data_IF_738903009430
#
_entry.id   IF_738903009430
#
_cell.length_a   1.000
_cell.length_b   1.000
_cell.length_c   1.000
_cell.angle_alpha   90.00
_cell.angle_beta   90.00
_cell.angle_gamma   90.00
#
_symmetry.space_group_name_H-M   'P 1'
#
loop_
_entity.id
_entity.type
_entity.pdbx_description
1 polymer ?
#
# COMPACT_ATOMS: atom_id res chain seq x y z
N UNK A 1 27.98 18.31 4.85
CA UNK A 1 28.69 17.25 4.65
C UNK A 1 28.92 16.54 6.34
N UNK A 2 28.69 15.50 6.56
CA UNK A 2 28.78 14.41 7.85
C UNK A 2 30.92 14.55 8.05
N UNK A 3 31.08 14.68 9.46
CA UNK A 3 32.08 14.87 9.72
C UNK A 3 32.67 13.93 10.83
N UNK A 4 31.36 13.61 11.88
CA UNK A 4 31.30 13.15 12.88
C UNK A 4 29.92 12.55 13.35
N UNK A 5 30.34 11.77 14.10
CA UNK A 5 28.72 11.38 14.74
C UNK A 5 27.78 12.36 15.57
N UNK A 6 28.77 13.69 15.86
CA UNK A 6 27.57 14.79 16.71
C UNK A 6 26.53 14.97 15.58
N UNK A 7 26.91 14.44 14.36
CA UNK A 7 26.61 15.86 13.20
C UNK A 7 24.83 14.64 12.77
N UNK A 8 24.94 13.37 13.02
CA UNK A 8 23.78 12.23 13.35
C UNK A 8 22.86 12.53 14.28
N UNK A 9 20.95 12.19 14.08
CA UNK A 9 21.31 11.68 12.68
C UNK A 9 20.72 12.74 11.81
N UNK A 10 20.99 12.65 10.13
CA UNK A 10 20.56 13.45 9.50
C UNK A 10 19.07 12.58 8.42
N UNK A 11 18.68 13.86 7.96
CA UNK A 11 17.53 13.56 7.11
C UNK A 11 17.34 14.59 6.32
N UNK A 12 17.22 14.24 5.10
CA UNK A 12 16.88 15.04 3.61
C UNK A 12 15.90 14.38 2.79
N UNK A 13 15.25 15.88 2.40
CA UNK A 13 14.38 15.31 0.92
C UNK A 13 14.13 16.49 0.54
N UNK A 14 13.88 15.94 -0.75
CA UNK A 14 13.02 16.87 -1.75
C UNK A 14 11.67 16.46 -2.36
N UNK A 15 11.25 17.08 -2.87
CA UNK A 15 10.08 17.08 -3.74
C UNK A 15 10.35 17.62 -5.02
N UNK A 16 10.10 16.61 -5.99
CA UNK A 16 10.89 17.25 -7.78
C UNK A 16 10.18 15.96 -8.50
N UNK A 17 10.27 16.80 -9.97
CA UNK A 17 10.54 15.76 -11.12
C UNK A 17 11.09 14.72 -10.90
N UNK A 18 10.73 13.34 -11.45
CA UNK A 18 11.55 11.93 -11.43
C UNK A 18 11.22 12.03 -13.17
N UNK A 19 11.94 11.39 -13.57
CA UNK A 19 12.01 10.60 -14.87
C UNK A 19 12.76 8.98 -15.11
N UNK A 20 11.37 8.24 -15.62
CA UNK A 20 12.03 6.69 -15.75
C UNK A 20 11.87 6.47 -16.65
N UNK A 21 12.43 5.54 -17.65
CA UNK A 21 12.14 5.01 -18.45
C UNK A 21 11.12 3.85 -18.59
N UNK A 22 10.48 4.18 -18.41
CA UNK A 22 8.95 3.64 -18.61
C UNK A 22 8.20 2.75 -19.84
N UNK A 23 9.09 1.18 -20.30
CA UNK A 23 8.22 1.02 -21.71
C UNK A 23 7.33 0.91 -21.94
N UNK A 24 6.02 1.02 -20.67
CA UNK A 24 4.99 0.72 -21.31
C UNK A 24 4.19 2.11 -20.58
N UNK A 25 4.11 3.18 -20.35
CA UNK A 25 3.46 4.43 -19.95
C UNK A 25 1.74 3.85 -20.46
N UNK A 26 1.27 3.53 -18.97
CA UNK A 26 -0.69 3.59 -18.98
C UNK A 26 -1.22 3.86 -17.84
N UNK A 27 -2.46 4.12 -17.70
CA UNK A 27 -3.24 4.56 -16.49
C UNK A 27 -3.54 5.74 -16.53
N UNK A 28 -2.97 6.74 -17.12
CA UNK A 28 -2.97 8.04 -16.83
C UNK A 28 -1.90 8.61 -15.96
N UNK A 29 -2.20 9.21 -14.90
CA UNK A 29 -0.94 9.24 -13.69
C UNK A 29 -0.30 8.14 -13.03
N UNK A 30 -1.03 7.17 -12.97
CA UNK A 30 -0.19 5.82 -12.59
C UNK A 30 1.16 5.61 -13.03
N UNK A 31 0.94 5.14 -14.09
CA UNK A 31 2.44 5.07 -15.00
C UNK A 31 3.29 5.48 -16.05
N UNK A 32 3.79 6.74 -15.62
CA UNK A 32 4.16 7.67 -16.38
C UNK A 32 5.72 7.55 -16.67
N UNK A 33 6.05 8.55 -17.64
CA UNK A 33 7.90 8.50 -17.81
C UNK A 33 8.18 9.72 -17.13
N UNK A 34 7.03 10.62 -16.84
CA UNK A 34 7.66 11.94 -16.10
C UNK A 34 6.60 12.00 -14.87
N UNK A 35 6.84 12.28 -13.44
CA UNK A 35 6.13 12.69 -12.68
C UNK A 35 6.48 12.77 -11.21
N UNK A 36 5.91 13.30 -10.48
CA UNK A 36 6.30 14.23 -9.10
C UNK A 36 6.41 13.18 -8.03
N UNK A 37 7.73 13.24 -7.09
CA UNK A 37 7.98 12.19 -5.91
C UNK A 37 8.40 13.12 -5.10
N UNK A 38 7.90 12.88 -3.51
CA UNK A 38 8.53 13.03 -2.64
C UNK A 38 9.58 12.11 -2.10
N UNK A 39 11.17 12.13 -2.02
CA UNK A 39 11.91 11.28 -1.69
C UNK A 39 12.63 11.82 -0.52
N UNK A 40 13.06 10.81 0.51
CA UNK A 40 13.73 11.33 1.88
C UNK A 40 14.59 10.48 1.79
N UNK A 41 15.76 10.62 2.75
CA UNK A 41 16.75 9.58 3.23
C UNK A 41 17.00 10.03 4.28
N UNK A 42 17.46 8.91 5.12
CA UNK A 42 18.05 9.29 6.56
C UNK A 42 19.45 8.26 6.49
N UNK A 43 20.22 8.83 7.35
CA UNK A 43 21.51 8.78 8.46
C UNK A 43 21.60 8.75 9.35
N UNK A 44 22.17 7.57 9.67
CA UNK A 44 21.99 6.97 11.14
C UNK A 44 23.51 6.26 11.23
N UNK A 45 24.28 6.54 12.97
CA UNK A 45 24.85 5.61 13.51
C UNK A 45 25.50 3.92 13.70
N UNK A 46 24.30 3.72 13.84
CA UNK A 46 24.06 2.30 13.47
C UNK A 46 22.89 1.88 13.68
N UNK A 47 22.72 0.30 13.56
CA UNK A 47 21.57 -0.08 13.07
C UNK A 47 20.09 0.16 13.78
N UNK A 48 20.14 0.34 15.43
CA UNK A 48 18.82 0.19 16.36
C UNK A 48 18.94 2.05 15.95
N UNK A 49 19.30 3.14 15.67
CA UNK A 49 18.91 4.53 15.62
C UNK A 49 18.06 4.30 13.69
N UNK A 50 18.75 3.82 13.12
CA UNK A 50 18.18 3.58 11.68
C UNK A 50 17.10 2.73 11.70
N UNK A 51 16.79 1.82 12.73
CA UNK A 51 15.44 0.75 12.59
C UNK A 51 14.17 2.10 13.41
N UNK A 52 14.57 2.80 14.50
CA UNK A 52 14.13 3.89 15.50
C UNK A 52 13.69 4.95 13.81
N UNK A 53 14.34 5.65 13.45
CA UNK A 53 13.93 6.09 12.50
C UNK A 53 13.19 5.41 11.32
N UNK A 54 13.34 4.45 10.74
CA UNK A 54 12.13 3.69 9.82
C UNK A 54 11.19 3.42 10.46
N UNK A 55 10.66 3.13 11.30
CA UNK A 55 9.79 3.08 12.57
C UNK A 55 8.67 4.73 12.25
N UNK A 56 9.78 5.82 12.79
CA UNK A 56 9.09 7.05 12.85
C UNK A 56 8.11 7.18 11.16
N UNK A 57 9.18 6.77 10.41
CA UNK A 57 8.89 7.92 9.03
C UNK A 57 7.90 6.74 8.12
N UNK A 58 7.78 5.49 8.41
CA UNK A 58 6.14 4.55 8.30
C UNK A 58 5.16 5.05 8.76
N UNK A 59 4.80 5.76 10.49
CA UNK A 59 4.26 6.34 11.25
C UNK A 59 3.53 7.91 10.71
N UNK A 60 4.95 8.01 10.08
CA UNK A 60 4.37 9.95 9.44
C UNK A 60 3.71 9.60 7.71
N UNK A 61 4.03 8.76 7.64
CA UNK A 61 3.72 7.88 6.22
C UNK A 61 1.96 7.05 6.49
N UNK A 62 2.04 6.71 7.38
CA UNK A 62 0.32 6.68 8.33
C UNK A 62 -0.44 7.23 8.13
N UNK A 63 0.09 8.66 8.99
CA UNK A 63 -0.56 9.81 9.21
C UNK A 63 -0.64 10.64 7.91
N UNK A 64 0.28 10.96 7.30
CA UNK A 64 -0.31 11.66 6.12
C UNK A 64 -1.27 10.52 4.93
N UNK A 65 -1.04 9.43 4.62
CA UNK A 65 -2.05 8.89 4.05
C UNK A 65 -3.60 8.59 4.50
N UNK A 66 -3.56 8.90 6.11
CA UNK A 66 -4.71 8.70 6.80
C UNK A 66 -5.52 10.01 6.36
N UNK A 67 -5.02 11.14 6.59
CA UNK A 67 -5.49 12.54 5.99
C UNK A 67 -5.86 12.39 4.70
N UNK A 68 -5.23 11.82 3.46
CA UNK A 68 -4.80 11.96 2.15
C UNK A 68 -6.41 11.15 1.65
N UNK A 69 -6.84 10.24 2.48
CA UNK A 69 -7.56 9.11 2.10
C UNK A 69 -8.32 9.00 2.93
N UNK A 70 -9.07 10.42 3.80
CA UNK A 70 -9.82 10.18 4.55
C UNK A 70 -11.69 10.09 3.92
N UNK A 71 -12.12 9.39 3.69
CA UNK A 71 -13.48 9.22 3.60
C UNK A 71 -14.49 9.19 4.69
N UNK A 72 -13.93 9.18 6.07
CA UNK A 72 -14.86 9.24 6.99
C UNK A 72 -16.23 10.20 7.14
N UNK A 73 -16.08 11.19 6.17
CA UNK A 73 -17.81 11.36 5.70
C UNK A 73 -18.46 10.89 4.86
N UNK A 74 -18.10 9.99 4.46
CA UNK A 74 -19.23 8.56 3.40
C UNK A 74 -19.25 7.70 4.51
N UNK A 75 -20.70 7.05 4.41
CA UNK A 75 -20.88 6.27 6.05
C UNK A 75 -20.26 4.19 5.08
N UNK A 76 -19.91 3.79 6.26
CA UNK A 76 -19.52 3.07 6.00
C UNK A 76 -18.26 2.70 5.28
N UNK A 77 -17.26 3.79 5.09
CA UNK A 77 -16.45 3.52 4.25
C UNK A 77 -15.02 3.33 5.27
N UNK A 78 -14.15 2.47 4.90
CA UNK A 78 -13.22 2.46 6.00
C UNK A 78 -11.81 3.23 5.25
N UNK A 79 -10.66 3.45 5.64
CA UNK A 79 -9.40 4.35 5.44
C UNK A 79 -9.02 3.21 3.71
N UNK A 80 -8.69 4.51 2.92
CA UNK A 80 -8.42 3.93 1.61
C UNK A 80 -7.26 3.54 0.97
N UNK A 81 -6.13 3.14 1.96
CA UNK A 81 -5.28 2.56 1.82
C UNK A 81 -4.86 1.28 3.16
N UNK A 82 -3.74 0.62 2.71
CA UNK A 82 -3.06 -0.66 3.39
C UNK A 82 -1.75 -0.60 3.36
N UNK A 83 -0.90 -0.77 4.85
CA UNK A 83 0.81 -1.05 4.38
C UNK A 83 0.73 -2.61 4.27
N UNK A 84 1.46 -2.82 3.58
CA UNK A 84 2.20 -4.37 2.96
C UNK A 84 3.90 -4.70 3.75
N UNK A 85 4.09 -5.85 3.39
CA UNK A 85 5.52 -5.94 3.29
C UNK A 85 5.92 -6.45 2.03
N UNK A 86 7.00 -5.76 1.67
CA UNK A 86 7.27 -6.10 0.26
C UNK A 86 8.73 -6.29 -0.09
N UNK A 87 9.43 -6.84 -1.27
CA UNK A 87 10.45 -7.02 -1.45
C UNK A 87 11.59 -5.95 -1.83
N UNK A 88 12.51 -5.84 -1.56
CA UNK A 88 13.76 -4.73 -1.49
C UNK A 88 13.89 -4.52 -2.87
N UNK A 89 13.98 -5.65 -3.84
CA UNK A 89 14.44 -5.61 -5.04
C UNK A 89 15.79 -5.03 -5.57
N UNK A 90 15.82 -4.53 -6.26
CA UNK A 90 17.22 -4.18 -6.87
C UNK A 90 17.83 -2.90 -5.78
N UNK A 91 16.99 -1.95 -5.27
CA UNK A 91 17.44 -0.99 -3.80
C UNK A 91 18.02 -1.93 -2.89
N UNK A 92 17.43 -3.32 -2.38
CA UNK A 92 18.30 -3.77 -1.31
C UNK A 92 17.93 -3.55 -0.16
N UNK A 93 18.56 -3.77 0.74
CA UNK A 93 18.91 -3.75 2.26
C UNK A 93 18.28 -4.72 2.88
N UNK A 94 17.28 -4.91 4.49
CA UNK A 94 17.12 -5.70 5.24
C UNK A 94 15.32 -5.98 5.02
N UNK A 95 15.32 -4.69 4.49
CA UNK A 95 13.44 -5.10 4.50
C UNK A 95 12.77 -3.79 4.36
N UNK A 96 11.51 -4.30 3.78
CA UNK A 96 10.91 -3.12 3.08
C UNK A 96 9.33 -3.17 3.32
N UNK A 97 8.50 -1.74 3.04
CA UNK A 97 7.01 -1.74 3.34
C UNK A 97 6.57 -0.82 2.48
N UNK A 98 5.69 -1.35 1.86
CA UNK A 98 4.64 -0.70 0.44
C UNK A 98 3.11 -0.32 0.83
N UNK A 99 3.05 1.01 0.59
CA UNK A 99 1.75 1.67 1.05
C UNK A 99 0.89 1.64 -0.14
N UNK A 100 -0.50 1.16 -0.19
CA UNK A 100 -1.36 0.74 -1.27
C UNK A 100 -2.56 1.29 -1.19
N UNK A 101 -3.19 1.54 -2.29
CA UNK A 101 -4.89 1.35 -2.37
C UNK A 101 -5.18 0.66 -3.18
N UNK A 102 -5.99 -0.50 -2.52
CA UNK A 102 -6.73 -1.34 -3.27
C UNK A 102 -7.94 -0.94 -4.49
N UNK A 103 -7.00 -1.26 -5.81
CA UNK A 103 -7.93 -0.82 -6.65
C UNK A 103 -7.65 -1.92 -7.99
N UNK A 104 -8.91 -2.26 -8.88
CA UNK A 104 -8.51 -3.01 -9.54
C UNK A 104 -7.35 -2.75 -10.78
N UNK A 105 -7.65 -1.23 -11.19
CA UNK A 105 -6.30 -0.73 -12.10
C UNK A 105 -5.07 -0.97 -11.29
N UNK A 106 -4.50 -1.65 -10.36
CA UNK A 106 -3.60 -1.78 -9.69
C UNK A 106 -2.52 -2.59 -10.92
N UNK A 107 -1.53 -2.64 -10.15
CA UNK A 107 -0.73 -3.95 -10.89
C UNK A 107 -0.22 -4.84 -10.10
N UNK A 108 -0.01 -4.25 -8.89
CA UNK A 108 0.71 -5.42 -7.82
C UNK A 108 -0.68 -5.89 -7.23
N UNK A 109 0.22 -7.30 -7.06
CA UNK A 109 -0.94 -8.45 -6.48
C UNK A 109 -0.42 -8.82 -4.53
N UNK A 110 -1.51 -8.19 -3.68
CA UNK A 110 -1.63 -8.22 -2.65
C UNK A 110 -2.02 -9.69 -1.57
N UNK A 111 -1.64 -10.03 -0.89
CA UNK A 111 -2.18 -11.22 -0.32
C UNK A 111 -2.57 -10.74 1.16
N UNK A 112 -4.16 -10.66 1.85
CA UNK A 112 -4.37 -9.79 2.65
C UNK A 112 -4.93 -10.78 3.92
N UNK A 113 -5.15 -10.37 5.05
CA UNK A 113 -5.75 -11.36 6.33
C UNK A 113 -7.24 -11.00 6.25
N UNK A 114 -7.97 -11.46 6.38
CA UNK A 114 -9.70 -11.39 6.40
C UNK A 114 -9.78 -11.23 8.02
N UNK A 115 -8.89 -11.27 9.08
CA UNK A 115 -8.98 -11.34 10.23
C UNK A 115 -7.76 -9.86 11.32
N UNK A 116 -6.89 -10.22 11.07
CA UNK A 116 -5.54 -9.15 11.56
C UNK A 116 -4.71 -7.94 10.93
N UNK A 117 -5.63 -7.92 9.49
CA UNK A 117 -5.03 -6.83 9.26
C UNK A 117 -3.41 -7.33 8.06
N UNK A 118 -3.10 -8.43 8.14
CA UNK A 118 -1.78 -8.44 7.23
C UNK A 118 -1.93 -8.24 6.32
N UNK A 119 -1.32 -7.85 5.68
CA UNK A 119 -0.68 -7.37 4.03
C UNK A 119 0.51 -7.92 3.82
N UNK A 120 0.82 -8.19 2.36
CA UNK A 120 1.93 -8.65 1.94
C UNK A 120 1.91 -8.76 0.24
N UNK A 121 2.59 -7.96 -0.71
CA UNK A 121 2.93 -7.88 -1.76
C UNK A 121 2.94 -9.85 -1.89
N UNK A 122 2.38 -10.35 -2.87
CA UNK A 122 2.54 -11.63 -3.66
C UNK A 122 3.96 -12.55 -3.19
N UNK A 123 4.90 -11.67 -4.16
CA UNK A 123 6.39 -12.27 -4.00
C UNK A 123 6.85 -12.45 -2.74
N UNK A 124 6.42 -11.76 -1.60
CA UNK A 124 7.39 -12.10 -0.29
C UNK A 124 6.31 -12.55 0.71
N UNK A 125 4.95 -12.79 -0.03
CA UNK A 125 3.60 -13.35 0.81
C UNK A 125 4.27 -14.49 1.49
N UNK A 126 4.07 -14.98 3.15
CA UNK A 126 4.08 -16.29 3.86
C UNK A 126 2.68 -16.54 4.43
N UNK A 127 2.55 -18.17 4.54
CA UNK A 127 1.81 -18.28 4.78
C UNK A 127 1.89 -19.55 5.08
N UNK A 128 0.36 -20.86 5.91
CA UNK A 128 0.14 -21.79 6.26
C UNK A 128 -0.64 -22.31 5.05
N UNK A 129 -0.27 -23.99 4.63
CA UNK A 129 -1.43 -24.83 4.49
C UNK A 129 -2.99 -24.46 5.28
N UNK A 130 -3.74 -24.50 4.74
CA UNK A 130 -5.13 -25.08 5.27
C UNK A 130 -4.95 -26.44 6.28
N UNK A 131 -5.02 -26.50 7.55
CA UNK A 131 -4.88 -28.00 7.98
C UNK A 131 -5.74 -29.17 6.79
N UNK A 132 -6.83 -28.71 5.87
CA UNK A 132 -7.03 -30.08 5.54
C UNK A 132 -6.28 -30.25 4.66
N UNK A 133 -5.12 -29.50 3.90
CA UNK A 133 -4.04 -30.08 3.18
C UNK A 133 -2.47 -29.70 3.74
N UNK A 134 -2.58 -30.23 5.35
CA UNK A 134 -1.09 -30.32 5.75
C UNK A 134 -0.58 -31.31 5.46
N UNK A 135 0.88 -31.52 4.84
CA UNK A 135 1.68 -33.14 4.98
C UNK A 135 1.58 -33.60 5.83
N UNK A 136 1.08 -34.91 5.75
CA UNK A 136 1.66 -35.97 6.64
C UNK A 136 2.60 -36.99 6.28
N UNK A 137 2.52 -36.95 4.98
CA UNK A 137 3.92 -38.12 4.48
C UNK A 137 4.59 -37.85 3.47
N UNK A 138 5.73 -38.55 3.29
CA UNK A 138 6.46 -38.02 2.20
C UNK A 138 5.97 -38.23 0.67
N UNK A 139 4.72 -38.67 0.59
CA UNK A 139 3.55 -38.86 -0.55
C UNK A 139 3.02 -37.75 -0.90
N UNK A 140 2.96 -36.52 0.11
CA UNK A 140 2.43 -35.30 0.40
C UNK A 140 3.23 -34.50 -0.71
N UNK A 141 4.38 -34.62 -0.55
CA UNK A 141 5.34 -33.37 -1.01
C UNK A 141 6.05 -33.93 -2.30
N UNK A 142 6.76 -32.69 -3.15
CA UNK A 142 7.86 -32.93 -4.18
C UNK A 142 9.03 -32.52 -4.31
N UNK A 143 10.13 -33.12 -4.62
CA UNK A 143 11.42 -32.42 -4.79
C UNK A 143 11.98 -31.61 -6.00
N UNK A 144 12.53 -30.55 -5.50
CA UNK A 144 12.97 -29.68 -6.82
C UNK A 144 14.29 -29.14 -6.46
N UNK A 145 14.78 -29.41 -8.14
CA UNK A 145 16.88 -29.77 -7.82
C UNK A 145 16.91 -28.61 -8.24
N UNK A 146 18.30 -28.11 -7.68
CA UNK A 146 18.78 -26.95 -8.16
C UNK A 146 20.43 -27.05 -8.08
N UNK A 147 20.97 -26.73 -8.40
CA UNK A 147 22.26 -26.13 -8.85
C UNK A 147 23.07 -25.35 -8.43
N UNK A 148 24.44 -25.09 -7.14
CA UNK A 148 24.83 -23.65 -7.17
C UNK A 148 26.44 -24.10 -7.18
N UNK A 149 26.50 -22.78 -7.59
CA UNK A 149 28.20 -22.53 -7.83
C UNK A 149 29.10 -23.37 -7.59
N UNK A 150 29.03 -23.68 -6.04
CA UNK A 150 30.17 -24.53 -5.52
C UNK A 150 30.11 -26.00 -5.85
N UNK A 151 29.47 -26.37 -6.77
CA UNK A 151 28.85 -28.00 -7.02
C UNK A 151 28.42 -28.22 -5.63
N UNK A 152 26.99 -27.83 -4.74
CA UNK A 152 26.22 -28.31 -4.29
C UNK A 152 25.28 -28.71 -4.99
N UNK A 153 24.59 -29.58 -4.65
CA UNK A 153 22.89 -30.19 -5.07
C UNK A 153 22.14 -29.33 -3.86
N UNK A 154 20.81 -28.54 -4.60
CA UNK A 154 19.84 -28.83 -3.35
C UNK A 154 18.83 -28.71 -3.74
N UNK A 155 17.85 -29.57 -2.74
CA UNK A 155 16.83 -30.16 -3.02
C UNK A 155 15.76 -29.46 -2.09
N UNK A 156 15.05 -28.75 -2.48
CA UNK A 156 13.64 -28.03 -1.84
C UNK A 156 12.37 -28.77 -1.96
N UNK A 157 12.35 -29.43 -0.78
CA UNK A 157 10.72 -29.92 -0.59
C UNK A 157 10.08 -29.41 0.00
N UNK A 158 9.17 -29.49 -0.74
CA UNK A 158 7.40 -28.91 -0.70
C UNK A 158 6.51 -29.46 -1.28
N UNK A 159 5.16 -28.99 -0.54
CA UNK A 159 4.05 -29.76 -0.46
C UNK A 159 3.44 -30.15 -1.93
N UNK A 160 3.06 -31.13 -1.98
CA UNK A 160 3.40 -31.35 -3.99
C UNK A 160 2.58 -30.62 -5.14
N UNK A 161 1.12 -29.95 -4.43
CA UNK A 161 0.69 -28.98 -5.34
C UNK A 161 0.81 -27.21 -5.09
N UNK A 162 1.72 -27.56 -4.48
CA UNK A 162 2.24 -25.96 -4.16
C UNK A 162 3.45 -25.65 -5.15
N UNK A 163 3.73 -24.23 -5.59
CA UNK A 163 5.09 -23.88 -6.08
C UNK A 163 5.87 -23.26 -5.39
N UNK A 164 6.59 -23.90 -5.32
CA UNK A 164 8.38 -23.32 -5.47
C UNK A 164 8.29 -21.51 -5.59
N UNK A 165 8.91 -20.72 -4.14
CA UNK A 165 8.63 -19.19 -4.31
C UNK A 165 10.48 -18.91 -4.68
N UNK A 166 10.81 -18.80 -6.28
CA UNK A 166 11.72 -18.65 -6.44
C UNK A 166 12.44 -17.24 -5.44
N UNK A 167 12.41 -16.46 -5.30
CA UNK A 167 12.78 -15.16 -4.35
C UNK A 167 12.72 -16.01 -2.56
N UNK A 168 12.38 -16.93 -2.30
CA UNK A 168 12.81 -17.54 -1.26
C UNK A 168 13.67 -18.23 -1.10
N UNK A 169 14.43 -18.93 -2.24
CA UNK A 169 15.38 -19.61 -1.91
C UNK A 169 16.47 -18.62 -1.35
N UNK A 170 17.67 -19.10 -0.55
CA UNK A 170 18.53 -18.77 -0.13
C UNK A 170 19.26 -17.71 -0.62
N UNK A 171 19.37 -16.99 -0.13
CA UNK A 171 20.17 -15.45 -0.76
C UNK A 171 21.92 -15.96 -0.97
N UNK A 172 22.86 -15.34 -2.35
CA UNK A 172 24.31 -15.84 -2.22
C UNK A 172 24.65 -16.84 -2.96
N UNK A 173 23.70 -17.52 -2.87
CA UNK A 173 24.00 -19.13 -3.67
C UNK A 173 23.48 -18.86 -5.81
N UNK A 174 23.91 -18.41 -6.07
CA UNK A 174 23.54 -18.52 -7.89
C UNK A 174 23.15 -19.58 -8.20
N UNK A 175 21.80 -19.70 -7.66
CA UNK A 175 21.12 -21.14 -8.00
C UNK A 175 20.44 -21.68 -9.46
N UNK A 176 21.07 -22.82 -10.11
CA UNK A 176 20.12 -22.98 -11.36
C UNK A 176 19.13 -24.38 -11.29
N UNK A 177 17.78 -24.25 -11.98
CA UNK A 177 17.29 -25.23 -11.68
C UNK A 177 18.05 -26.52 -12.30
N UNK A 178 17.95 -27.59 -11.48
CA UNK A 178 18.98 -29.21 -12.79
C UNK A 178 18.14 -29.14 -13.99
N UNK A 179 18.86 -28.85 -14.65
CA UNK A 179 18.60 -29.42 -16.03
C UNK A 179 18.74 -30.64 -16.58
N UNK A 180 18.69 -31.35 -17.90
CA UNK A 180 18.74 -32.16 -17.81
C UNK A 180 20.42 -32.77 -18.22
N UNK A 181 20.78 -31.84 -18.42
CA UNK A 181 22.39 -32.47 -18.53
C UNK A 181 22.77 -32.61 -16.54
N UNK A 182 23.45 -34.26 -16.59
CA UNK A 182 23.72 -34.66 -15.54
C UNK A 182 24.96 -33.57 -14.73
N UNK A 183 25.06 -32.87 -13.28
CA UNK A 183 26.54 -32.13 -13.26
C UNK A 183 27.35 -33.25 -12.77
N UNK A 184 28.86 -33.42 -13.53
CA UNK A 184 29.49 -34.48 -13.36
C UNK A 184 30.35 -34.54 -11.99
N UNK A 185 30.88 -33.75 -11.42
CA UNK A 185 30.95 -33.11 -10.41
C UNK A 185 30.45 -32.54 -9.10
N UNK A 186 28.83 -32.81 -8.82
CA UNK A 186 28.10 -32.43 -7.50
C UNK A 186 28.65 -33.50 -6.99
N UNK A 187 28.88 -33.40 -5.09
CA UNK A 187 29.62 -34.24 -4.05
C UNK A 187 28.66 -34.33 -3.29
N UNK A 188 27.62 -32.93 -2.61
CA UNK A 188 27.08 -32.85 -1.60
C UNK A 188 25.56 -32.41 -2.10
N UNK A 189 24.78 -33.47 -1.27
CA UNK A 189 23.27 -32.66 -0.83
C UNK A 189 23.33 -31.75 0.12
N UNK A 190 22.24 -30.56 -0.45
CA UNK A 190 21.82 -29.90 1.21
C UNK A 190 20.31 -29.85 0.82
N UNK A 191 19.53 -30.06 1.67
CA UNK A 191 17.77 -30.25 1.76
C UNK A 191 17.42 -29.30 2.96
N UNK A 192 16.50 -28.25 1.89
CA UNK A 192 15.64 -27.52 2.69
C UNK A 192 13.89 -27.66 2.34
N UNK A 193 13.56 -27.47 3.67
CA UNK A 193 11.82 -28.13 4.12
C UNK A 193 10.84 -27.25 4.22
N UNK A 194 10.08 -27.03 3.25
CA UNK A 194 8.95 -26.08 3.37
C UNK A 194 8.44 -26.10 4.77
N UNK A 195 7.91 -25.16 5.38
CA UNK A 195 7.34 -25.31 7.42
C UNK A 195 6.29 -25.97 6.92
N UNK A 196 5.44 -26.38 5.69
CA UNK A 196 3.86 -26.78 6.12
C UNK A 196 4.42 -28.67 6.05
N UNK A 197 5.41 -28.88 5.78
CA UNK A 197 5.69 -30.06 5.66
C UNK A 197 6.25 -30.54 7.07
N UNK A 198 6.53 -29.76 8.18
CA UNK A 198 7.05 -30.31 9.42
C UNK A 198 6.53 -30.94 10.26
N UNK A 199 4.95 -31.86 9.69
CA UNK A 199 4.55 -32.53 10.31
C UNK A 199 5.02 -34.37 9.99
N UNK A 200 6.12 -34.10 8.89
CA UNK A 200 6.38 -35.41 8.33
C UNK A 200 7.80 -35.47 9.16
N UNK A 201 8.16 -36.92 9.30
CA UNK A 201 9.81 -36.85 10.10
C UNK A 201 10.69 -36.74 9.31
N UNK A 202 11.50 -35.48 9.66
CA UNK A 202 12.40 -35.26 9.11
C UNK A 202 13.92 -36.38 8.47
N UNK A 203 13.94 -37.49 9.32
CA UNK A 203 14.77 -38.68 9.28
C UNK A 203 13.73 -39.21 7.17
N UNK A 204 12.87 -39.53 7.84
CA UNK A 204 11.94 -39.88 6.01
C UNK A 204 12.14 -39.35 5.10
N UNK A 205 11.67 -37.91 5.13
CA UNK A 205 11.90 -37.05 4.19
C UNK A 205 13.20 -37.07 3.86
N UNK A 206 14.63 -36.83 4.78
CA UNK A 206 15.66 -36.98 3.92
C UNK A 206 15.94 -38.36 3.24
N UNK A 207 15.93 -39.50 3.85
CA UNK A 207 15.54 -40.57 3.07
C UNK A 207 14.82 -40.94 1.53
N UNK A 208 14.11 -40.28 1.41
CA UNK A 208 13.02 -40.17 0.59
C UNK A 208 13.82 -39.26 -0.69
N UNK A 209 14.63 -38.09 -0.16
CA UNK A 209 14.60 -37.39 -0.98
C UNK A 209 16.49 -37.82 -1.54
N UNK A 210 17.47 -38.15 -0.66
CA UNK A 210 18.36 -38.99 -1.37
C UNK A 210 18.46 -39.86 -1.79
N UNK A 211 17.32 -40.80 -1.98
CA UNK A 211 16.31 -42.10 -2.75
C UNK A 211 16.44 -41.08 -3.94
N UNK A 212 15.70 -40.06 -4.29
CA UNK A 212 15.10 -39.25 -5.33
C UNK A 212 16.31 -38.98 -6.14
N UNK A 213 16.99 -38.51 -5.64
CA UNK A 213 18.60 -38.21 -5.87
C UNK A 213 19.50 -38.96 -7.05
N UNK A 214 19.41 -39.98 -5.87
CA UNK A 214 20.29 -41.31 -6.42
C UNK A 214 19.75 -41.71 -7.23
N UNK A 215 18.49 -41.81 -7.65
CA UNK A 215 17.59 -42.19 -8.71
C UNK A 215 17.53 -41.59 -10.09
N UNK A 216 17.64 -40.14 -10.06
CA UNK A 216 18.74 -39.19 -11.24
C UNK A 216 19.67 -39.02 -11.45
N UNK A 217 20.62 -38.70 -10.28
CA UNK A 217 22.45 -38.87 -10.91
C UNK A 217 22.85 -40.46 -10.78
N UNK A 218 22.20 -41.78 -10.58
CA UNK A 218 22.66 -42.96 -10.53
C UNK A 218 23.72 -42.51 -9.37
N UNK A 219 23.78 -42.13 -8.51
CA UNK A 219 24.87 -42.09 -7.21
C UNK A 219 24.04 -41.27 -5.70
N UNK A 220 24.44 -41.96 -4.95
CA UNK A 220 23.84 -41.57 -3.61
C UNK A 220 25.12 -40.49 -3.37
N UNK A 221 24.53 -38.98 -2.54
CA UNK A 221 25.43 -38.05 -2.43
C UNK A 221 25.49 -37.74 -0.65
N UNK A 222 26.01 -37.44 0.44
CA UNK A 222 26.04 -37.61 1.06
C UNK A 222 25.82 -35.84 1.48
N UNK A 223 24.83 -36.06 2.80
CA UNK A 223 24.30 -34.55 3.49
C UNK A 223 25.47 -33.70 3.67
N UNK A 224 25.56 -32.71 3.28
CA UNK A 224 26.43 -31.50 3.88
C UNK A 224 25.97 -31.48 5.06
N UNK A 225 24.95 -30.72 5.58
CA UNK A 225 24.23 -29.96 6.76
C UNK A 225 22.85 -30.62 7.26
N UNK A 226 22.38 -31.01 8.42
CA UNK A 226 20.69 -31.02 8.35
C UNK A 226 19.96 -30.24 7.53
N UNK A 227 18.90 -30.83 7.13
CA UNK A 227 17.42 -30.26 6.68
C UNK A 227 17.32 -29.21 7.27
N UNK A 228 17.22 -28.27 6.72
CA UNK A 228 16.61 -26.59 7.49
C UNK A 228 15.12 -26.35 6.78
N UNK A 229 14.57 -25.97 7.81
CA UNK A 229 12.86 -25.42 7.30
C UNK A 229 12.69 -24.10 7.18
N UNK A 230 12.42 -23.67 5.52
CA UNK A 230 12.12 -22.34 5.37
C UNK A 230 10.44 -22.14 5.13
N UNK A 231 10.60 -20.80 4.42
CA UNK A 231 8.85 -20.83 3.59
C UNK A 231 9.04 -20.67 2.72
N UNK A 232 9.16 -21.96 2.04
CA UNK A 232 9.30 -22.46 0.35
C UNK A 232 8.40 -21.85 -0.34
N UNK A 233 7.25 -22.23 -0.38
CA UNK A 233 5.91 -22.09 -1.25
C UNK A 233 5.88 -20.93 -1.71
N UNK A 234 5.31 -20.36 -2.77
CA UNK A 234 4.22 -19.50 -2.77
C UNK A 234 2.73 -19.63 -2.01
N UNK A 235 2.68 -18.37 -1.32
CA UNK A 235 1.32 -17.92 -0.77
C UNK A 235 0.54 -17.66 -1.80
N UNK A 236 -0.83 -18.12 -1.20
CA UNK A 236 -1.90 -18.03 -2.31
C UNK A 236 -3.48 -17.98 -1.82
N UNK A 237 -4.59 -16.81 -2.29
CA UNK A 237 -5.54 -16.86 -1.85
C UNK A 237 -6.57 -18.38 -0.99
N UNK A 238 -6.85 -18.15 0.17
CA UNK A 238 -7.62 -19.09 0.67
C UNK A 238 -6.37 -20.19 1.97
N UNK A 239 -5.05 -19.72 1.30
CA UNK A 239 -4.33 -20.14 2.85
C UNK A 239 -4.04 -19.32 4.50
N UNK A 240 -3.91 -20.18 5.05
CA UNK A 240 -3.79 -19.45 6.27
C UNK A 240 -3.22 -19.06 6.78
N UNK A 241 -4.24 -17.39 7.34
CA UNK A 241 -1.91 -16.23 7.64
C UNK A 241 -1.36 -16.90 8.47
N UNK A 242 -0.09 -16.64 8.49
CA UNK A 242 0.86 -17.18 8.94
C UNK A 242 0.94 -15.68 10.39
N UNK A 243 0.45 -14.65 10.29
CA UNK A 243 1.21 -13.51 10.96
C UNK A 243 -0.22 -13.90 12.26
N UNK A 244 -1.61 -14.36 12.65
CA UNK A 244 -2.48 -14.96 13.54
C UNK A 244 -3.06 -15.94 13.32
N UNK A 245 -3.00 -17.20 12.76
CA UNK A 245 -2.74 -18.26 12.51
C UNK A 245 -4.04 -18.75 12.63
N UNK A 246 -5.21 -17.52 12.48
CA UNK A 246 -6.74 -18.12 11.75
C UNK A 246 -7.41 -17.47 10.76
N UNK A 247 -6.77 -16.30 10.61
CA UNK A 247 -7.41 -15.81 9.40
C UNK A 247 -7.47 -16.34 7.65
N UNK A 248 -7.44 -16.20 7.28
CA UNK A 248 -7.26 -16.82 5.46
C UNK A 248 -7.30 -15.63 4.96
N UNK A 249 -6.15 -15.75 3.73
CA UNK A 249 -5.39 -15.16 2.93
C UNK A 249 -6.61 -14.67 1.94
N UNK A 250 -6.86 -13.67 1.39
CA UNK A 250 -7.57 -13.06 -0.25
C UNK A 250 -6.70 -12.00 -0.69
N UNK A 251 -6.28 -12.49 -2.23
CA UNK A 251 -6.02 -11.92 -3.32
C UNK A 251 -6.17 -10.39 -3.96
N UNK A 252 -5.74 -9.38 -3.82
CA UNK A 252 -6.55 -7.63 -4.21
C UNK A 252 -5.33 -7.49 -5.04
N UNK A 253 -6.12 -6.98 -5.99
CA UNK A 253 -5.10 -5.57 -7.04
C UNK A 253 -4.95 -4.29 -6.57
N UNK A 254 -3.81 -4.09 -6.56
CA UNK A 254 -3.34 -2.49 -5.42
C UNK A 254 -2.57 -1.18 -6.48
N UNK A 255 -2.80 -0.64 -5.91
CA UNK A 255 -2.13 0.41 -6.56
C UNK A 255 -0.82 1.08 -5.71
N UNK A 256 0.59 0.63 -5.82
CA UNK A 256 1.66 1.91 -4.47
C UNK A 256 1.29 2.86 -4.51
N UNK A 257 1.70 3.42 -3.48
CA UNK A 257 1.72 5.08 -3.63
C UNK A 257 2.64 5.25 -2.58
N UNK A 258 3.46 4.51 -2.36
CA UNK A 258 4.82 5.00 -1.10
C UNK A 258 5.50 3.36 -1.00
N UNK A 259 6.93 4.00 -0.78
CA UNK A 259 7.64 2.38 -0.45
C UNK A 259 8.70 3.10 0.47
N UNK A 260 9.19 2.33 1.63
CA UNK A 260 10.12 2.74 2.49
C UNK A 260 11.23 1.34 2.59
N UNK A 261 12.27 1.90 2.51
CA UNK A 261 13.33 0.62 2.48
C UNK A 261 13.93 1.19 3.63
N UNK A 262 14.47 -0.10 4.65
CA UNK A 262 15.74 -0.07 5.43
C UNK A 262 17.34 -0.71 4.38
N UNK A 263 18.12 0.07 4.28
CA UNK A 263 18.77 0.01 3.04
C UNK A 263 20.22 -0.42 4.39
N UNK A 264 20.27 -0.32 5.41
CA UNK A 264 21.36 -0.48 6.14
C UNK A 264 22.71 0.54 5.04
N UNK A 265 23.70 -0.75 5.59
CA UNK A 265 25.29 0.13 4.59
C UNK A 265 25.31 -0.26 3.77
N UNK A 266 24.37 -0.72 2.83
CA UNK A 266 24.70 -0.94 1.37
C UNK A 266 25.68 -0.14 0.46
N UNK A 267 24.81 1.39 0.83
CA UNK A 267 25.05 2.18 0.06
C UNK A 267 26.74 2.80 0.51
N UNK A 268 26.14 2.96 1.48
CA UNK A 268 27.56 4.04 2.41
C UNK A 268 28.51 2.86 2.60
N UNK A 269 28.74 1.73 2.56
CA UNK A 269 29.96 1.05 2.82
C UNK A 269 30.73 0.82 1.03
N UNK A 270 30.24 0.82 0.11
CA UNK A 270 30.16 1.17 -1.45
C UNK A 270 30.87 2.35 -1.57
N UNK A 271 30.28 3.53 -1.17
CA UNK A 271 30.63 4.83 -1.30
C UNK A 271 32.46 5.18 0.03
N UNK A 272 32.19 4.26 0.80
CA UNK A 272 32.70 4.72 1.79
C UNK A 272 32.88 5.75 2.69
N UNK A 273 31.49 5.93 3.27
CA UNK A 273 31.07 6.91 3.56
C UNK A 273 30.20 6.45 5.33
N UNK A 274 31.52 6.72 6.17
CA UNK A 274 31.04 6.01 7.34
C UNK A 274 31.59 7.59 8.39
N UNK A 275 31.24 7.13 9.83
CA UNK A 275 32.11 8.02 10.97
C UNK A 275 32.75 7.02 11.83
N UNK A 276 33.22 7.03 12.60
CA UNK A 276 33.80 6.73 14.22
C UNK A 276 32.43 7.03 15.35
N UNK A 277 32.61 5.91 15.50
CA UNK A 277 31.05 5.75 16.62
C UNK A 277 31.49 6.43 17.76
N UNK A 278 30.16 7.01 18.27
CA UNK A 278 30.44 7.32 19.35
C UNK A 278 30.75 6.99 20.71
N UNK A 279 31.73 6.98 21.34
CA UNK A 279 32.38 6.55 22.83
C UNK A 279 33.44 5.46 22.21
N UNK A 280 34.02 5.60 20.93
CA UNK A 280 35.10 4.67 21.14
C UNK A 280 36.32 5.59 21.88
N UNK A 281 36.87 4.23 22.21
CA UNK A 281 38.39 4.28 23.25
C UNK A 281 39.52 4.31 22.65
N UNK A 282 39.42 3.95 20.81
CA UNK A 282 40.51 3.45 20.40
C UNK A 282 41.39 4.71 20.35
N UNK A 283 43.29 4.77 20.22
CA UNK A 283 43.39 5.87 19.38
C UNK A 283 43.18 5.68 18.18
N UNK A 284 43.38 5.13 17.28
CA UNK A 284 42.87 4.97 15.82
C UNK A 284 41.51 4.31 15.75
N UNK A 285 40.56 4.89 15.73
CA UNK A 285 38.73 4.29 16.15
C UNK A 285 38.72 4.04 13.88
N UNK A 286 38.36 3.08 13.93
CA UNK A 286 38.19 2.47 12.64
C UNK A 286 36.43 3.58 12.63
N UNK A 287 36.58 3.92 11.06
CA UNK A 287 35.16 4.61 10.72
C UNK A 287 34.09 3.06 10.39
N UNK A 288 32.52 3.44 10.41
CA UNK A 288 32.17 2.43 10.48
C UNK A 288 31.08 2.79 9.25
N UNK A 289 30.69 2.63 8.16
CA UNK A 289 29.67 3.06 7.72
C UNK A 289 28.27 3.06 7.93
N UNK A 290 27.67 3.98 7.89
CA UNK A 290 26.65 5.03 8.06
C UNK A 290 25.33 3.66 7.72
N UNK A 291 24.34 3.76 8.64
CA UNK A 291 22.90 3.17 7.99
C UNK A 291 22.03 4.24 7.66
N UNK A 292 21.70 2.95 6.06
CA UNK A 292 20.79 4.13 5.53
C UNK A 292 19.39 3.77 5.68
N UNK A 293 18.12 4.72 5.35
CA UNK A 293 17.33 4.42 4.83
C UNK A 293 16.47 5.25 3.91
N UNK A 294 15.88 4.99 3.07
CA UNK A 294 15.24 5.53 1.53
C UNK A 294 13.36 5.56 2.21
N UNK A 295 12.95 6.09 1.55
CA UNK A 295 11.59 6.68 1.75
C UNK A 295 10.81 7.69 0.49
N UNK A 296 10.09 7.19 -0.17
CA UNK A 296 8.95 7.56 -1.31
C UNK A 296 7.77 7.23 -1.31
N UNK A 297 7.21 8.61 -1.50
CA UNK A 297 5.66 8.58 -2.06
C UNK A 297 5.92 9.37 -3.57
N UNK A 298 4.94 8.64 -4.23
CA UNK A 298 4.38 9.19 -5.59
C UNK A 298 3.76 9.80 -5.50
N UNK A 299 3.75 11.54 -5.53
CA UNK A 299 2.53 12.46 -5.50
C UNK A 299 1.27 12.12 -6.76
N UNK A 300 1.96 12.05 -7.66
CA UNK A 300 0.88 11.98 -9.22
C UNK A 300 0.37 10.71 -9.11
N UNK A 301 1.06 9.74 -8.62
CA UNK A 301 0.18 8.68 -8.84
C UNK A 301 -0.50 8.44 -7.30
N UNK A 302 -0.59 9.23 -5.99
CA UNK A 302 -1.66 9.47 -5.46
C UNK A 302 -2.89 10.06 -5.67
N UNK A 303 -2.77 11.36 -6.56
CA UNK A 303 -3.57 11.92 -7.56
C UNK A 303 -4.75 10.79 -8.51
N UNK A 304 -3.36 10.16 -8.95
CA UNK A 304 -4.43 8.66 -10.10
C UNK A 304 -5.32 7.95 -8.99
N UNK A 305 -4.86 7.62 -8.04
CA UNK A 305 -5.19 6.82 -7.08
C UNK A 305 -6.66 6.99 -6.32
N UNK A 306 -6.37 8.56 -5.87
CA UNK A 306 -7.55 8.99 -5.39
C UNK A 306 -8.92 9.00 -6.45
N UNK A 307 -8.64 9.69 -7.86
CA UNK A 307 -9.39 9.92 -8.74
C UNK A 307 -10.01 8.30 -9.02
N UNK A 308 -9.44 7.69 -8.62
CA UNK A 308 -9.86 5.98 -9.41
C UNK A 308 -10.90 5.88 -7.90
N UNK A 309 -10.63 5.99 -6.69
CA UNK A 309 -11.28 5.62 -5.57
C UNK A 309 -12.31 6.44 -5.12
N UNK A 310 -12.42 7.85 -5.57
CA UNK A 310 -13.24 8.72 -5.72
C UNK A 310 -14.56 8.21 -6.42
N UNK A 311 -13.71 7.50 -7.74
CA UNK A 311 -15.04 7.36 -8.67
C UNK A 311 -15.70 6.50 -8.03
N UNK A 312 -14.96 5.09 -7.92
CA UNK A 312 -15.41 3.49 -7.19
C UNK A 312 -15.92 4.10 -6.06
N UNK A 313 -15.96 5.33 -5.17
CA UNK A 313 -16.78 5.29 -4.06
C UNK A 313 -18.69 6.45 -4.55
N UNK A 314 -18.61 6.85 -5.30
CA UNK A 314 -19.25 7.74 -6.01
C UNK A 314 -20.38 6.43 -7.24
N UNK A 315 -19.61 5.59 -7.72
CA UNK A 315 -20.36 4.34 -8.07
C UNK A 315 -21.15 3.77 -7.10
N UNK A 316 -20.64 3.21 -5.99
CA UNK A 316 -21.04 2.62 -4.97
C UNK A 316 -22.17 2.99 -4.28
N UNK A 317 -22.33 5.19 -3.94
CA UNK A 317 -22.85 5.74 -3.16
C UNK A 317 -24.23 5.18 -4.31
N UNK A 318 -23.87 5.51 -5.95
CA UNK A 318 -25.28 5.86 -6.96
C UNK A 318 -25.89 4.72 -7.18
N UNK A 319 -25.52 3.40 -6.67
CA UNK A 319 -26.58 2.28 -6.29
C UNK A 319 -27.39 2.46 -5.46
N UNK A 320 -27.04 2.96 -4.55
CA UNK A 320 -28.12 2.99 -3.18
C UNK A 320 -29.46 3.95 -3.94
N UNK A 321 -28.99 4.66 -4.75
CA UNK A 321 -30.52 5.86 -5.32
C UNK A 321 -31.43 4.74 -5.92
N UNK A 322 -32.39 4.74 -4.90
CA UNK A 322 -33.76 3.69 -5.50
C UNK A 322 -33.75 4.34 -6.60
N UNK A 323 -33.75 5.60 -7.89
CA UNK A 323 -34.02 5.73 -8.94
C UNK A 323 -33.09 5.80 -9.83
N UNK A 324 -32.99 4.45 -11.00
CA UNK A 324 -31.70 4.18 -11.69
C UNK A 324 -31.88 5.75 -12.57
N UNK A 325 -31.12 6.60 -11.73
CA UNK A 325 -30.50 7.24 -13.08
C UNK A 325 -29.91 7.42 -14.00
N UNK A 326 -30.15 7.59 -15.39
CA UNK A 326 -29.20 7.76 -16.22
C UNK A 326 -28.08 7.31 -15.67
N UNK A 327 -26.67 6.97 -16.34
CA UNK A 327 -25.72 7.03 -15.55
C UNK A 327 -24.67 7.88 -15.54
N UNK A 328 -24.90 8.52 -14.14
CA UNK A 328 -23.90 9.06 -13.78
C UNK A 328 -22.63 9.17 -13.62
N UNK A 329 -21.98 9.76 -14.38
CA UNK A 329 -20.95 10.11 -13.93
C UNK A 329 -20.12 11.09 -12.91
N UNK A 330 -19.24 10.87 -11.72
CA UNK A 330 -18.84 11.71 -10.54
C UNK A 330 -17.98 11.35 -10.06
N UNK A 331 -17.54 12.09 -8.92
CA UNK A 331 -16.10 11.48 -7.99
C UNK A 331 -17.29 11.89 -6.96
N UNK A 332 -16.75 10.92 -5.81
CA UNK A 332 -16.60 11.64 -4.02
C UNK A 332 -15.26 12.24 -3.48
N UNK A 333 -14.70 13.35 -3.36
CA UNK A 333 -13.27 12.76 -3.22
C UNK A 333 -13.11 13.06 -1.19
N UNK A 334 -11.87 12.71 -0.76
CA UNK A 334 -12.01 12.71 0.10
C UNK A 334 -12.17 13.87 1.28
N UNK A 335 -12.29 14.10 1.91
CA UNK A 335 -12.35 14.83 3.32
C UNK A 335 -11.06 16.37 3.02
N UNK A 336 -11.12 17.39 3.12
CA UNK A 336 -10.21 17.82 3.12
C UNK A 336 -9.03 17.95 1.77
N UNK A 337 -9.29 17.47 0.73
CA UNK A 337 -8.81 17.09 -0.72
C UNK A 337 -9.66 17.97 -1.93
N UNK A 338 -10.87 17.26 -1.48
CA UNK A 338 -11.44 18.24 -2.58
C UNK A 338 -11.26 19.77 -2.96
N UNK A 339 -11.20 20.02 -4.31
CA UNK A 339 -10.95 21.27 -4.41
C UNK A 339 -11.74 22.40 -3.82
N UNK A 340 -12.78 22.29 -3.54
CA UNK A 340 -13.66 23.23 -2.54
C UNK A 340 -14.45 22.53 -1.65
N UNK A 341 -14.24 22.81 -0.31
CA UNK A 341 -14.90 22.64 0.78
C UNK A 341 -17.09 21.88 0.50
N UNK A 342 -17.30 23.41 -0.69
CA UNK A 342 -18.66 23.04 -1.38
C UNK A 342 -19.11 23.79 -2.14
N UNK A 343 -20.19 23.37 -2.95
CA UNK A 343 -20.54 24.54 -3.88
C UNK A 343 -21.91 25.02 -3.72
N UNK A 344 -21.97 26.38 -3.90
CA UNK A 344 -23.36 27.13 -3.62
C UNK A 344 -24.09 27.15 -5.36
N UNK A 345 -25.36 26.89 -4.84
CA UNK A 345 -25.86 26.84 -6.40
C UNK A 345 -27.29 27.58 -6.34
N UNK A 346 -27.62 28.65 -6.87
CA UNK A 346 -28.52 29.67 -6.86
C UNK A 346 -29.12 29.07 -8.12
N UNK A 347 -30.72 28.32 -7.87
CA UNK A 347 -31.36 27.91 -9.32
C UNK A 347 -31.75 28.94 -10.64
N UNK A 348 -31.66 30.27 -10.09
CA UNK A 348 -32.12 31.50 -11.08
C UNK A 348 -31.28 32.79 -10.79
N UNK A 349 -30.90 34.09 -11.34
CA UNK A 349 -31.15 35.15 -10.73
C UNK A 349 -31.19 35.55 -10.24
N UNK A 350 -32.67 35.21 -9.61
CA UNK A 350 -33.28 35.42 -8.33
C UNK A 350 -32.65 35.80 -6.90
N UNK A 351 -31.78 34.24 -6.96
CA UNK A 351 -31.46 33.82 -6.00
C UNK A 351 -29.58 34.24 -5.98
N UNK A 352 -29.06 35.25 -6.54
CA UNK A 352 -27.87 35.29 -6.63
C UNK A 352 -27.54 35.67 -5.23
N UNK A 353 -27.74 36.73 -4.74
CA UNK A 353 -27.31 38.04 -4.01
C UNK A 353 -27.65 36.96 -2.83
N UNK A 354 -28.59 36.06 -3.09
CA UNK A 354 -28.62 35.25 -1.25
C UNK A 354 -27.93 34.30 -1.48
N UNK A 355 -27.71 33.66 -2.62
CA UNK A 355 -25.88 32.73 -2.57
C UNK A 355 -24.64 33.44 -2.50
N UNK A 356 -24.41 34.59 -2.80
CA UNK A 356 -23.36 35.67 -2.62
C UNK A 356 -22.73 35.81 -1.20
N UNK A 357 -24.51 36.08 -0.29
CA UNK A 357 -24.37 36.14 1.05
C UNK A 357 -24.20 34.97 1.53
N UNK A 358 -24.72 33.69 1.21
CA UNK A 358 -24.32 32.50 1.47
C UNK A 358 -22.87 31.78 2.03
N UNK A 359 -22.42 32.58 0.88
CA UNK A 359 -20.58 31.97 0.09
C UNK A 359 -20.04 33.21 1.02
N UNK A 360 -20.44 34.27 2.19
CA UNK A 360 -20.04 35.33 2.45
C UNK A 360 -19.96 34.50 4.17
N UNK A 361 -21.47 34.12 4.24
CA UNK A 361 -21.15 33.80 5.91
C UNK A 361 -19.95 32.23 6.38
N UNK A 362 -20.72 31.51 5.04
CA UNK A 362 -20.06 30.23 5.31
C UNK A 362 -18.88 30.78 5.17
N UNK A 363 -17.75 31.44 4.37
CA UNK A 363 -16.69 31.34 3.97
C UNK A 363 -15.91 32.12 4.79
N UNK A 364 -16.84 32.72 6.41
CA UNK A 364 -16.28 33.15 7.56
C UNK A 364 -16.00 31.96 8.77
N UNK A 365 -16.51 30.90 8.29
CA UNK A 365 -16.34 29.84 9.57
C UNK A 365 -17.58 30.33 10.58
N UNK A 366 -19.05 30.87 10.15
CA UNK A 366 -20.07 30.94 10.85
C UNK A 366 -20.42 29.21 11.29
N UNK A 367 -21.09 29.64 12.47
CA UNK A 367 -21.31 27.78 13.10
C UNK A 367 -22.30 27.47 12.00
N UNK A 368 -23.29 26.74 11.65
CA UNK A 368 -24.12 26.11 11.12
C UNK A 368 -24.36 25.19 12.22
N UNK A 369 -25.77 25.07 12.18
CA UNK A 369 -26.01 23.67 13.52
C UNK A 369 -26.92 23.30 12.13
N UNK A 370 -26.42 21.74 12.33
CA UNK A 370 -26.87 20.83 11.32
C UNK A 370 -27.57 19.49 12.29
N UNK A 371 -28.78 19.57 11.96
CA UNK A 371 -29.28 18.47 13.03
C UNK A 371 -28.84 16.90 12.42
N UNK A 372 -28.00 16.03 12.97
CA UNK A 372 -27.37 15.00 13.09
C UNK A 372 -28.53 14.19 13.85
N UNK A 373 -29.07 13.44 13.71
CA UNK A 373 -29.87 12.63 14.52
C UNK A 373 -29.14 11.74 15.85
N UNK A 374 -27.89 12.12 16.05
CA UNK A 374 -27.17 11.66 17.38
C UNK A 374 -26.21 12.67 17.87
N UNK A 375 -26.10 13.84 17.77
CA UNK A 375 -25.24 14.68 18.56
C UNK A 375 -25.52 16.25 18.31
N UNK A 376 -25.99 17.07 19.69
CA UNK A 376 -25.85 18.10 19.70
C UNK A 376 -24.48 19.13 19.66
N UNK A 377 -23.48 18.41 18.31
CA UNK A 377 -21.86 18.85 18.22
C UNK A 377 -22.66 20.16 17.40
N UNK A 378 -22.38 21.27 17.95
CA UNK A 378 -21.58 22.55 16.86
C UNK A 378 -20.37 22.00 16.48
N UNK A 379 -20.43 21.98 15.19
CA UNK A 379 -19.20 21.77 14.51
C UNK A 379 -18.79 22.87 14.46
N UNK A 380 -17.92 23.62 14.98
CA UNK A 380 -17.19 24.84 14.45
C UNK A 380 -16.53 24.44 13.25
N UNK A 381 -17.15 25.01 12.32
CA UNK A 381 -16.44 24.31 10.64
C UNK A 381 -15.78 25.13 10.36
N UNK A 382 -14.65 24.97 10.29
CA UNK A 382 -13.37 26.39 9.61
C UNK A 382 -13.78 26.80 8.76
N UNK A 383 -13.52 28.41 8.12
CA UNK A 383 -13.72 28.98 7.30
C UNK A 383 -13.54 27.82 5.59
N UNK A 384 -15.12 27.69 5.21
CA UNK A 384 -14.95 26.82 3.83
C UNK A 384 -14.35 27.43 2.40
N UNK A 385 -13.61 26.81 1.89
CA UNK A 385 -13.14 27.19 0.94
C UNK A 385 -14.48 27.09 -0.24
N UNK A 386 -15.28 27.91 -0.65
CA UNK A 386 -16.39 27.74 -1.74
C UNK A 386 -16.42 28.03 -3.31
N UNK A 387 -17.06 27.40 -3.84
CA UNK A 387 -17.77 27.52 -5.39
C UNK A 387 -18.99 28.32 -5.18
N UNK A 388 -19.36 29.13 -6.37
CA UNK A 388 -20.71 29.78 -6.48
C UNK A 388 -20.46 29.70 -7.97
N UNK A 389 -21.50 28.88 -8.66
CA UNK A 389 -21.97 28.58 -9.74
C UNK A 389 -23.17 29.68 -10.00
N UNK A 390 -22.43 30.83 -10.59
CA UNK A 390 -22.98 31.79 -11.20
C UNK A 390 -23.38 31.76 -12.53
N UNK A 391 -23.58 30.92 -13.46
CA UNK A 391 -23.64 30.20 -14.94
C UNK A 391 -24.79 29.82 -14.79
N UNK A 392 -25.78 31.23 -15.37
CA UNK A 392 -27.55 31.43 -15.69
C UNK A 392 -28.02 31.14 -17.07
N UNK A 393 -26.60 30.90 -17.65
CA UNK A 393 -27.33 30.72 -19.17
C UNK A 393 -27.26 28.95 -19.30
N UNK A 394 -26.98 28.25 -18.46
CA UNK A 394 -27.37 26.71 -18.20
C UNK A 394 -28.45 26.45 -16.72
N UNK A 395 -29.10 25.44 -17.26
CA UNK A 395 -30.21 24.72 -17.01
C UNK A 395 -29.87 23.90 -15.17
N UNK A 396 -30.54 24.30 -14.40
CA UNK A 396 -30.02 23.70 -12.52
C UNK A 396 -29.64 22.18 -13.06
N UNK A 397 -30.43 21.56 -13.80
CA UNK A 397 -30.17 20.70 -14.04
C UNK A 397 -28.18 19.57 -14.40
N UNK A 398 -28.05 20.77 -15.60
CA UNK A 398 -26.69 20.80 -16.30
C UNK A 398 -25.56 21.17 -14.90
N UNK A 399 -25.91 22.17 -14.20
CA UNK A 399 -24.82 22.47 -13.67
C UNK A 399 -24.72 21.54 -12.08
N UNK A 400 -25.91 20.89 -11.82
CA UNK A 400 -25.50 19.89 -10.86
C UNK A 400 -25.01 18.23 -11.50
N UNK A 401 -24.99 18.69 -12.48
CA UNK A 401 -24.26 17.48 -13.33
C UNK A 401 -22.83 17.70 -13.43
N UNK A 402 -22.43 18.98 -13.36
CA UNK A 402 -21.15 19.40 -13.40
C UNK A 402 -20.37 18.95 -12.20
N UNK A 403 -21.78 19.34 -11.15
CA UNK A 403 -21.18 19.04 -9.76
C UNK A 403 -20.91 18.38 -9.17
N UNK A 404 -21.74 16.78 -9.60
CA UNK A 404 -21.54 15.90 -9.43
C UNK A 404 -20.28 15.23 -10.23
N UNK A 405 -19.86 15.62 -11.75
CA UNK A 405 -18.72 14.97 -12.01
C UNK A 405 -17.43 15.83 -11.72
N UNK A 406 -17.38 16.99 -10.96
CA UNK A 406 -16.20 17.90 -9.86
C UNK A 406 -16.17 16.81 -8.85
N UNK A 407 -17.26 16.33 -8.15
CA UNK A 407 -16.97 15.82 -7.09
C UNK A 407 -16.66 17.20 -5.63
N UNK A 408 -17.40 17.96 -5.58
CA UNK A 408 -18.01 18.71 -4.71
C UNK A 408 -18.85 17.90 -3.64
N UNK A 409 -18.09 17.99 -2.20
CA UNK A 409 -18.70 17.35 -1.10
C UNK A 409 -19.75 17.49 -1.00
N UNK A 410 -20.50 18.84 -0.97
CA UNK A 410 -21.48 18.95 -0.47
C UNK A 410 -21.73 20.23 -2.07
N UNK A 411 -23.62 20.43 -1.72
CA UNK A 411 -24.22 20.96 -2.83
C UNK A 411 -24.80 22.16 -2.18
N UNK A 412 -24.68 23.03 -1.96
CA UNK A 412 -25.90 24.43 -1.19
C UNK A 412 -26.86 24.37 -2.38
N UNK A 413 -28.17 24.42 -2.58
CA UNK A 413 -29.13 24.87 -3.73
C UNK A 413 -30.37 25.58 -3.07
N UNK A 414 -30.30 26.89 -3.96
CA UNK A 414 -31.19 28.05 -3.42
C UNK A 414 -32.28 27.74 -4.97
N UNK A 415 -33.33 26.97 -4.31
CA UNK A 415 -34.25 27.38 -5.51
C UNK A 415 -36.17 27.40 -5.07
N UNK A 416 -36.69 27.06 -5.62
CA UNK A 416 -38.00 26.94 -5.42
C UNK A 416 -38.93 26.73 -3.35
N UNK A 417 -37.60 25.86 -3.12
CA UNK A 417 -37.69 25.59 -1.67
C UNK A 417 -37.40 26.89 -0.91
N UNK A 418 -36.44 27.37 -1.23
CA UNK A 418 -35.70 28.65 -0.32
C UNK A 418 -36.81 30.30 -0.87
N UNK A 419 -37.34 29.84 -1.92
CA UNK A 419 -37.75 30.74 -2.23
C UNK A 419 -39.43 31.55 -1.05
N UNK A 420 -39.85 29.66 -0.35
CA UNK A 420 -41.15 30.03 0.04
C UNK A 420 -40.98 29.62 1.52
N UNK A 421 -39.63 29.15 2.15
CA UNK A 421 -39.22 28.51 3.41
C UNK A 421 -38.58 29.50 4.04
N UNK A 422 -37.42 29.89 3.17
CA UNK A 422 -36.02 30.64 3.91
C UNK A 422 -35.35 29.55 3.90
N UNK A 423 -35.17 28.13 3.96
CA UNK A 423 -34.43 26.58 4.23
C UNK A 423 -33.32 26.81 3.01
N UNK A 424 -32.58 26.59 2.73
CA UNK A 424 -31.54 25.83 1.69
C UNK A 424 -31.28 24.36 1.36
N UNK A 425 -31.76 24.08 0.61
CA UNK A 425 -31.39 22.61 -0.03
C UNK A 425 -30.33 22.20 0.42
N UNK A 426 -29.70 20.89 1.41
CA UNK A 426 -28.19 20.31 1.18
C UNK A 426 -28.26 19.30 0.70
N UNK A 427 -27.70 19.02 -0.56
CA UNK A 427 -27.19 17.87 -1.30
C UNK A 427 -25.61 17.30 -1.40
N UNK A 428 -25.87 15.96 -0.64
CA UNK A 428 -24.47 15.50 -0.55
C UNK A 428 -25.10 13.97 -1.37
N UNK A 429 -23.68 13.22 -1.93
CA UNK A 429 -23.77 12.25 -2.78
C UNK A 429 -23.81 11.05 -2.21
N UNK A 430 -24.96 10.17 -2.57
CA UNK A 430 -25.67 8.99 -1.51
C UNK A 430 -26.48 9.43 -0.02
N UNK A 431 -26.87 10.54 -0.49
CA UNK A 431 -27.64 10.54 1.34
C UNK A 431 -28.88 11.63 0.62
N UNK A 432 -29.81 11.34 1.41
CA UNK A 432 -30.91 12.19 1.08
C UNK A 432 -30.87 13.75 1.13
N UNK A 433 -31.50 14.45 0.16
CA UNK A 433 -31.36 15.82 0.52
C UNK A 433 -31.83 16.38 1.46
N UNK A 434 -31.43 17.57 1.80
CA UNK A 434 -32.00 17.87 3.58
C UNK A 434 -31.99 19.42 3.37
N UNK A 435 -32.58 19.89 4.53
CA UNK A 435 -33.25 21.37 4.43
C UNK A 435 -32.32 21.89 5.48
N UNK A 436 -32.13 23.21 5.13
CA UNK A 436 -31.12 23.97 6.50
C UNK A 436 -31.59 25.18 6.40
N UNK A 437 -31.92 25.70 8.06
CA UNK A 437 -32.48 27.63 7.73
C UNK A 437 -30.77 27.74 8.28
N UNK A 438 -30.46 29.04 7.39
CA UNK A 438 -29.11 29.11 8.13
C UNK A 438 -29.01 30.67 8.59
N UNK A 439 -29.08 31.09 9.52
CA UNK A 439 -29.27 32.55 9.91
C UNK A 439 -28.35 33.32 9.37
N UNK A 440 -28.96 34.63 8.91
CA UNK A 440 -28.29 35.74 8.12
C UNK A 440 -28.40 36.16 6.90
N UNK A 441 -28.61 34.52 5.98
CA UNK A 441 -29.07 35.12 4.46
C UNK A 441 -30.36 35.51 4.27
#
# INVERSE_FOLDING_TARGET
EIESAKNLPVRVYQIGRKFRDEPRPRAGLLRTKEFLMKDMYSFDVNAEEAQMAYAEVRQAYANIFNRVFDWSHVPGMAPGWLEATADTGAMGGTYSHEFHVKDNAGEDTLLCCSHCGYASNLECATSHLPPQQACHTPEHVRIELYTGRDHTLHGFIVPKHSRLNSLALPTGWELMPLGDERPSDVRTLRLWMDVDCALINAGDLSKTAQNYVAQILGTSLELAEPMQSLHLREAVAGDTCMACGTGELSEHRAIEIGHTFLLGTRYTSALGYGVVPRGAESKAPLREPLQMGCYGIGITRILGALAQRAKSVFDSLAQLDAKPARARAGFVWPRGLAPFSALVLPASAKQLDAAERLCALLGRGTPCSWDHEASNAVLKVPAWELALDDRMDRSLGSRLFDADLLGYPLVFILGKHWDKTGEVEVRQVGLPARFAQIDGI
#
